data_IF_455104007995
#
_entry.id   IF_455104007995
#
_cell.length_a   1.000
_cell.length_b   1.000
_cell.length_c   1.000
_cell.angle_alpha   90.00
_cell.angle_beta   90.00
_cell.angle_gamma   90.00
#
_symmetry.space_group_name_H-M   'P 1'
#
loop_
_entity.id
_entity.type
_entity.pdbx_description
1 polymer ?
#
# COMPACT_ATOMS: atom_id res chain seq x y z
N UNK A 1 2.56 16.70 -27.47
CA UNK A 1 0.99 15.51 -28.07
C UNK A 1 0.89 15.34 -26.60
N UNK A 2 -0.27 14.72 -26.35
CA UNK A 2 -0.88 14.60 -24.83
C UNK A 2 -0.65 12.98 -24.93
N UNK A 3 -1.18 12.48 -23.80
CA UNK A 3 -0.91 11.20 -23.51
C UNK A 3 -2.09 10.57 -24.87
N UNK A 4 -2.05 9.47 -24.92
CA UNK A 4 -2.83 8.39 -25.41
C UNK A 4 -4.93 8.42 -24.49
N UNK A 5 -5.79 8.76 -25.45
CA UNK A 5 -7.10 8.88 -24.80
C UNK A 5 -7.32 7.72 -23.36
N UNK A 6 -7.01 6.23 -24.28
CA UNK A 6 -7.04 5.20 -23.64
C UNK A 6 -5.69 5.26 -21.93
N UNK A 7 -4.66 5.88 -22.30
CA UNK A 7 -4.14 5.69 -21.14
C UNK A 7 -4.61 7.04 -19.84
N UNK A 8 -4.93 8.37 -20.55
CA UNK A 8 -5.29 9.09 -19.77
C UNK A 8 -6.81 8.97 -19.21
N UNK A 9 -7.52 7.89 -19.83
CA UNK A 9 -8.84 7.25 -18.70
C UNK A 9 -8.64 6.36 -17.67
N UNK A 10 -7.52 5.47 -18.04
CA UNK A 10 -7.05 4.84 -17.25
C UNK A 10 -6.28 5.33 -15.90
N UNK A 11 -5.65 5.84 -15.94
CA UNK A 11 -5.12 7.12 -15.18
C UNK A 11 -6.11 8.18 -14.39
N UNK A 12 -6.92 8.46 -14.76
CA UNK A 12 -8.02 9.26 -14.14
C UNK A 12 -8.99 8.05 -13.06
N UNK A 13 -9.33 6.87 -13.97
CA UNK A 13 -10.11 5.36 -13.13
C UNK A 13 -8.91 5.25 -12.07
N UNK A 14 -7.66 5.29 -11.91
CA UNK A 14 -6.68 5.06 -10.39
C UNK A 14 -6.70 5.76 -9.48
N UNK A 15 -6.64 7.21 -10.19
CA UNK A 15 -6.64 8.29 -9.50
C UNK A 15 -8.12 8.51 -8.42
N UNK A 16 -9.22 8.18 -9.34
CA UNK A 16 -10.49 8.33 -8.46
C UNK A 16 -10.65 7.52 -7.33
N UNK A 17 -10.02 6.12 -7.04
CA UNK A 17 -10.11 4.89 -6.62
C UNK A 17 -9.28 5.41 -5.61
N UNK A 18 -8.06 5.74 -5.95
CA UNK A 18 -6.91 5.94 -4.85
C UNK A 18 -7.05 7.58 -3.63
N UNK A 19 -8.07 8.42 -4.50
CA UNK A 19 -8.94 9.16 -3.40
C UNK A 19 -9.80 8.76 -2.48
N UNK A 20 -10.62 7.33 -2.77
CA UNK A 20 -11.55 6.78 -2.12
C UNK A 20 -10.74 5.97 -1.30
N UNK A 21 -9.75 5.53 -1.50
CA UNK A 21 -8.95 4.84 -0.29
C UNK A 21 -8.51 5.37 0.65
N UNK A 22 -7.75 6.85 0.25
CA UNK A 22 -7.46 7.66 1.10
C UNK A 22 -8.59 8.21 1.94
N UNK A 23 -9.74 8.41 1.59
CA UNK A 23 -10.94 8.88 2.23
C UNK A 23 -11.11 7.61 3.33
N UNK A 24 -11.27 6.41 2.99
CA UNK A 24 -11.79 5.46 3.78
C UNK A 24 -10.65 4.96 4.82
N UNK A 25 -9.25 5.26 4.64
CA UNK A 25 -8.49 5.21 5.38
C UNK A 25 -8.00 6.01 6.54
N UNK A 26 -8.75 7.11 5.84
CA UNK A 26 -8.55 8.15 7.41
C UNK A 26 -9.83 7.98 7.99
N UNK A 27 -10.90 7.50 7.48
CA UNK A 27 -12.48 7.19 8.50
C UNK A 27 -12.07 5.79 9.31
N UNK A 28 -11.36 4.63 9.04
CA UNK A 28 -11.05 4.00 9.79
C UNK A 28 -10.08 4.45 11.36
N UNK A 29 -9.12 5.17 10.28
CA UNK A 29 -8.07 5.52 11.60
C UNK A 29 -9.10 6.52 12.60
N UNK A 30 -9.83 7.48 12.21
CA UNK A 30 -10.48 8.70 13.13
C UNK A 30 -11.22 7.69 13.77
N UNK A 31 -11.78 6.17 13.65
CA UNK A 31 -12.83 5.31 14.51
C UNK A 31 -11.80 4.64 15.30
N UNK A 32 -10.77 4.51 14.80
CA UNK A 32 -10.30 3.82 16.08
C UNK A 32 -9.39 4.81 16.98
N UNK A 33 -8.54 6.04 16.62
CA UNK A 33 -8.81 7.29 17.46
C UNK A 33 -9.55 7.16 18.40
N UNK A 34 -10.76 7.96 18.19
CA UNK A 34 -12.02 7.91 18.78
C UNK A 34 -12.41 6.65 19.68
N UNK A 35 -11.98 5.21 19.69
CA UNK A 35 -12.22 4.46 20.45
C UNK A 35 -11.07 4.07 21.33
N UNK A 36 -10.07 4.63 21.29
CA UNK A 36 -8.91 4.74 21.99
C UNK A 36 -8.35 5.95 23.07
N UNK A 37 -9.41 6.81 22.42
CA UNK A 37 -9.56 7.95 23.46
C UNK A 37 -10.80 7.89 24.67
N UNK A 38 -11.80 6.90 24.56
CA UNK A 38 -12.21 6.46 25.34
C UNK A 38 -11.55 6.42 26.92
N UNK A 39 -12.42 6.91 27.79
CA UNK A 39 -11.83 6.42 29.21
C UNK A 39 -11.33 4.78 29.75
N UNK A 40 -10.92 4.75 29.73
CA UNK A 40 -10.70 3.23 29.99
C UNK A 40 -11.32 3.11 31.54
N UNK A 41 -12.88 2.30 31.41
CA UNK A 41 -13.61 2.19 32.84
C UNK A 41 -12.70 1.04 33.39
N UNK A 42 -12.23 1.57 34.41
CA UNK A 42 -11.13 0.49 35.20
C UNK A 42 -12.23 -0.55 35.61
N UNK A 43 -11.54 -1.87 35.12
CA UNK A 43 -10.91 -2.81 36.32
C UNK A 43 -10.82 -4.16 35.61
N UNK A 44 -9.80 -4.22 35.30
CA UNK A 44 -9.01 -5.71 35.80
C UNK A 44 -7.67 -5.89 35.65
N UNK A 45 -6.85 -6.39 36.72
CA UNK A 45 -5.75 -6.19 36.76
C UNK A 45 -4.59 -7.55 35.99
N UNK A 46 -3.90 -7.07 35.54
CA UNK A 46 -2.62 -7.64 34.62
C UNK A 46 -1.51 -8.01 35.55
N UNK A 47 -0.91 -9.61 35.06
CA UNK A 47 -0.27 -9.65 36.39
C UNK A 47 0.91 -9.79 35.54
N UNK A 48 2.14 -9.11 36.41
CA UNK A 48 3.63 -8.89 35.47
C UNK A 48 4.29 -10.26 36.07
N UNK A 49 5.13 -10.28 34.93
CA UNK A 49 6.23 -11.05 34.51
C UNK A 49 6.70 -11.07 33.12
N UNK A 50 7.39 -10.38 32.76
CA UNK A 50 8.66 -10.80 31.57
C UNK A 50 9.20 -9.48 31.31
N UNK A 51 10.36 -9.45 31.73
CA UNK A 51 11.98 -8.82 31.12
C UNK A 51 12.35 -8.87 29.62
N UNK A 52 12.19 -7.92 28.71
CA UNK A 52 13.15 -7.97 27.51
C UNK A 52 13.76 -6.73 27.80
N UNK A 53 15.40 -7.21 26.97
CA UNK A 53 16.56 -6.43 27.35
C UNK A 53 16.16 -5.37 26.45
N UNK A 54 16.64 -4.04 26.47
CA UNK A 54 16.77 -2.90 25.94
C UNK A 54 18.21 -3.38 24.90
N UNK A 55 18.15 -3.18 23.10
CA UNK A 55 19.08 -2.37 22.68
C UNK A 55 18.27 -2.16 21.14
N UNK A 56 18.15 -0.73 20.61
CA UNK A 56 18.32 -0.40 19.60
C UNK A 56 17.73 0.96 19.18
N UNK A 57 18.38 2.02 19.55
CA UNK A 57 18.52 3.62 19.93
C UNK A 57 18.16 4.18 18.59
N UNK A 58 16.93 4.56 18.21
CA UNK A 58 16.10 5.26 16.82
C UNK A 58 16.97 6.39 17.79
N UNK A 59 17.92 7.26 16.82
CA UNK A 59 17.75 8.87 17.02
C UNK A 59 17.21 9.16 16.21
N UNK A 60 16.25 9.75 15.84
CA UNK A 60 15.66 10.83 14.94
C UNK A 60 13.87 10.86 15.33
N UNK A 61 13.85 12.64 15.74
CA UNK A 61 12.74 13.35 16.28
C UNK A 61 11.63 12.67 15.45
N UNK A 62 10.92 11.94 15.53
CA UNK A 62 9.48 11.39 14.91
C UNK A 62 8.90 12.53 15.80
N UNK A 63 8.21 13.37 14.83
CA UNK A 63 6.87 14.07 15.08
C UNK A 63 5.74 13.04 15.61
N UNK A 64 5.43 13.53 16.73
CA UNK A 64 4.06 12.75 17.18
C UNK A 64 2.93 12.74 15.96
N UNK A 65 2.43 12.02 15.25
CA UNK A 65 1.31 12.14 14.36
C UNK A 65 1.57 12.12 12.95
N UNK A 66 2.84 11.82 12.46
CA UNK A 66 3.02 11.85 11.35
C UNK A 66 2.41 10.50 10.91
N UNK A 67 1.16 10.36 10.29
CA UNK A 67 0.16 8.27 9.95
C UNK A 67 0.74 8.23 8.47
N UNK A 68 1.25 6.80 8.54
CA UNK A 68 1.77 6.07 7.85
C UNK A 68 1.02 5.80 6.42
N UNK A 69 0.89 7.00 5.57
CA UNK A 69 0.21 6.56 4.03
C UNK A 69 0.39 5.33 3.88
N UNK A 70 -1.42 5.05 3.55
CA UNK A 70 -1.68 3.64 2.83
C UNK A 70 -0.57 2.97 2.19
N UNK A 71 -0.84 1.73 2.24
CA UNK A 71 0.26 1.02 1.18
C UNK A 71 -0.94 0.48 0.15
N UNK A 72 -0.85 0.96 -1.01
CA UNK A 72 -1.77 0.00 -2.25
C UNK A 72 -0.99 -0.78 -3.12
N UNK A 73 -1.65 -2.30 -3.48
CA UNK A 73 -1.05 -2.97 -4.11
C UNK A 73 -1.71 -3.60 -5.22
N UNK A 74 -1.17 -3.65 -6.77
CA UNK A 74 -2.06 -3.80 -7.89
C UNK A 74 -1.92 -5.22 -7.69
N UNK A 75 -2.53 -6.09 -7.92
CA UNK A 75 -2.68 -7.69 -8.62
C UNK A 75 -1.71 -7.30 -10.00
N UNK A 76 -0.58 -8.35 -10.75
CA UNK A 76 -0.80 -7.98 -12.24
C UNK A 76 -0.15 -9.60 -12.22
N UNK A 77 -0.91 -9.76 -13.45
CA UNK A 77 -0.67 -11.13 -14.12
C UNK A 77 0.00 -11.02 -15.54
N UNK A 78 0.85 -10.04 -15.54
CA UNK A 78 1.47 -9.71 -16.99
C UNK A 78 1.38 -9.51 -18.17
N UNK A 79 -0.30 -9.17 -17.93
CA UNK A 79 -1.11 -8.94 -19.48
C UNK A 79 -1.43 -7.84 -19.23
N UNK A 80 -2.15 -6.75 -20.61
CA UNK A 80 -1.81 -5.54 -20.71
C UNK A 80 -2.88 -4.75 -19.81
N UNK A 81 -4.04 -5.38 -19.62
CA UNK A 81 -4.88 -4.64 -18.81
C UNK A 81 -4.16 -4.68 -17.82
N UNK A 82 -3.63 -5.51 -16.81
CA UNK A 82 -3.41 -5.30 -15.62
C UNK A 82 -1.46 -4.56 -15.74
N UNK A 83 -1.00 -4.60 -16.61
CA UNK A 83 0.41 -3.70 -16.74
C UNK A 83 -0.23 -2.21 -16.49
N UNK A 84 -1.27 -2.31 -17.59
CA UNK A 84 -2.16 -0.40 -17.56
C UNK A 84 -2.04 -0.02 -16.46
N UNK A 85 -2.95 -0.99 -15.49
CA UNK A 85 -3.03 -0.80 -14.15
C UNK A 85 -2.03 -0.50 -13.08
N UNK A 86 -1.16 -1.46 -13.54
CA UNK A 86 0.45 -1.07 -12.53
C UNK A 86 0.91 0.29 -13.27
N UNK A 87 1.16 0.40 -14.09
CA UNK A 87 1.89 1.57 -14.92
C UNK A 87 1.02 3.00 -14.46
N UNK A 88 -0.38 3.26 -14.58
CA UNK A 88 -1.18 4.30 -14.17
C UNK A 88 -0.98 4.31 -12.47
N UNK A 89 -1.22 3.17 -11.37
CA UNK A 89 -0.94 3.18 -10.35
C UNK A 89 0.47 3.75 -9.79
N UNK A 90 1.54 3.08 -10.29
CA UNK A 90 2.77 3.85 -10.63
C UNK A 90 3.02 5.55 -10.56
N UNK A 91 2.09 6.18 -11.62
CA UNK A 91 2.21 7.17 -12.05
C UNK A 91 1.31 8.12 -11.17
N UNK A 92 0.38 7.89 -10.59
CA UNK A 92 -0.71 8.55 -10.10
C UNK A 92 -0.37 8.66 -8.25
N UNK A 93 0.13 7.37 -7.63
CA UNK A 93 0.02 7.23 -6.52
C UNK A 93 1.15 8.20 -5.52
N UNK A 94 2.58 8.14 -6.43
CA UNK A 94 3.07 9.69 -5.63
C UNK A 94 2.68 11.10 -5.53
N UNK A 95 1.78 11.51 -6.83
CA UNK A 95 1.26 12.62 -6.31
C UNK A 95 0.37 12.73 -5.00
N UNK A 96 -0.02 11.62 -4.67
CA UNK A 96 -1.15 11.61 -3.47
C UNK A 96 -0.71 11.00 -2.48
N UNK A 97 0.99 10.91 -2.10
CA UNK A 97 1.52 10.65 -1.51
C UNK A 97 1.38 9.43 -0.95
N UNK A 98 0.70 8.44 -1.57
CA UNK A 98 0.53 6.86 -1.43
C UNK A 98 1.24 6.01 -1.22
N UNK A 99 1.87 4.93 -0.36
CA UNK A 99 2.86 3.95 -1.15
C UNK A 99 1.95 3.20 -1.80
N UNK A 100 2.76 2.38 -3.20
CA UNK A 100 2.55 1.90 -3.84
C UNK A 100 3.46 0.61 -4.03
N UNK A 101 3.18 -0.66 -4.60
CA UNK A 101 3.74 -1.93 -4.67
C UNK A 101 2.59 -2.29 -6.00
N UNK A 102 3.53 -3.80 -6.50
CA UNK A 102 3.11 -4.48 -7.54
C UNK A 102 3.24 -5.95 -7.10
N UNK A 103 2.10 -6.76 -6.76
CA UNK A 103 2.10 -8.26 -6.55
C UNK A 103 1.74 -9.12 -7.83
N UNK A 104 2.64 -10.37 -7.80
CA UNK A 104 2.35 -10.93 -8.67
C UNK A 104 2.26 -12.70 -7.74
N UNK A 105 1.74 -13.46 -8.60
CA UNK A 105 0.96 -15.11 -7.93
C UNK A 105 1.43 -15.64 -8.97
N UNK A 106 2.55 -16.66 -8.82
CA UNK A 106 2.82 -17.68 -9.71
C UNK A 106 2.00 -19.13 -9.29
N UNK A 107 0.91 -19.62 -9.92
CA UNK A 107 -0.33 -20.75 -9.67
C UNK A 107 0.40 -21.94 -9.99
N UNK A 108 1.51 -22.32 -10.61
CA UNK A 108 1.78 -23.39 -11.09
C UNK A 108 1.50 -24.02 -11.97
N UNK A 109 0.50 -23.04 -12.76
CA UNK A 109 -1.03 -24.29 -13.98
C UNK A 109 -0.02 -24.39 -15.31
N UNK A 110 1.01 -24.17 -15.53
CA UNK A 110 1.83 -23.62 -16.82
C UNK A 110 3.45 -24.33 -16.76
N UNK A 111 4.09 -25.30 -17.74
CA UNK A 111 5.90 -25.34 -17.49
C UNK A 111 5.96 -23.53 -17.73
N UNK A 112 6.88 -23.20 -17.27
CA UNK A 112 7.73 -21.86 -16.93
C UNK A 112 7.08 -20.81 -16.54
N UNK A 113 5.84 -20.87 -15.82
CA UNK A 113 5.10 -19.79 -14.67
C UNK A 113 5.87 -19.14 -13.78
N UNK A 114 6.94 -20.05 -13.05
CA UNK A 114 7.58 -19.43 -12.51
C UNK A 114 8.80 -18.15 -12.71
N UNK A 115 8.91 -18.43 -14.08
CA UNK A 115 9.94 -17.69 -15.17
C UNK A 115 8.89 -16.59 -15.53
N UNK A 116 7.62 -16.69 -15.93
CA UNK A 116 6.50 -15.68 -16.25
C UNK A 116 6.51 -14.78 -14.86
N UNK A 117 6.28 -15.02 -13.91
CA UNK A 117 6.19 -14.50 -12.19
C UNK A 117 6.98 -13.45 -12.20
N UNK A 118 8.43 -13.75 -12.37
CA UNK A 118 10.14 -13.00 -12.59
C UNK A 118 10.15 -12.43 -13.39
N UNK A 119 9.66 -12.16 -14.82
CA UNK A 119 9.37 -11.42 -15.89
C UNK A 119 8.75 -10.29 -15.52
N UNK A 120 7.40 -10.42 -14.92
CA UNK A 120 6.47 -9.76 -14.25
C UNK A 120 7.39 -8.66 -13.23
N UNK A 121 7.60 -9.38 -12.24
CA UNK A 121 8.34 -8.76 -11.22
C UNK A 121 9.53 -7.43 -11.52
N UNK A 122 10.24 -8.16 -12.55
CA UNK A 122 11.54 -7.29 -12.86
C UNK A 122 10.88 -6.04 -14.04
N UNK A 123 9.48 -6.28 -14.89
CA UNK A 123 8.61 -5.16 -14.98
C UNK A 123 7.77 -4.20 -13.90
N UNK A 124 7.43 -4.33 -13.00
CA UNK A 124 6.89 -4.15 -12.06
C UNK A 124 8.37 -2.84 -11.18
N UNK A 125 9.31 -3.23 -11.08
CA UNK A 125 10.19 -2.86 -10.71
C UNK A 125 10.84 -1.59 -11.87
N UNK A 126 11.09 -1.45 -12.67
CA UNK A 126 10.96 -1.08 -14.08
C UNK A 126 9.89 0.25 -13.80
N UNK A 127 9.01 0.46 -13.09
CA UNK A 127 7.75 1.23 -13.37
C UNK A 127 8.20 1.80 -11.54
N UNK A 128 8.87 0.97 -11.18
CA UNK A 128 9.25 1.76 -9.56
C UNK A 128 8.35 1.08 -8.33
N UNK A 129 7.46 0.62 -8.52
CA UNK A 129 6.69 -0.38 -7.64
C UNK A 129 7.41 -1.42 -6.89
#
# INVERSE_FOLDING_TARGET
MGPHPAVAAIRLAVRRVLHDILNDHHAILNDHHAAADRPASADRPVPADRRVPADRRVSGERSPHERPSPLVLVACSGGADSMGLASALAFEAPKLGIRAGGVTVDHGLQPGSDLRAEEVVLRLRELGL
#
